data_IF_464612065761
#
_entry.id   IF_464612065761
#
_cell.length_a   1.000
_cell.length_b   1.000
_cell.length_c   1.000
_cell.angle_alpha   90.00
_cell.angle_beta   90.00
_cell.angle_gamma   90.00
#
_symmetry.space_group_name_H-M   'P 1'
#
loop_
_entity.id
_entity.type
_entity.pdbx_description
1 polymer ?
#
# COMPACT_ATOMS: atom_id res chain seq x y z
N UNK A 1 -53.50 2.84 35.36
CA UNK A 1 -53.19 3.94 35.39
C UNK A 1 -51.94 4.70 36.68
N UNK A 2 -50.92 4.71 36.44
CA UNK A 2 -49.77 5.28 37.53
C UNK A 2 -48.85 5.44 36.82
N UNK A 3 -48.39 6.75 36.50
CA UNK A 3 -47.23 7.28 35.58
C UNK A 3 -46.06 7.44 36.56
N UNK A 4 -44.90 7.05 36.40
CA UNK A 4 -43.86 7.25 37.13
C UNK A 4 -43.00 8.16 36.65
N UNK A 5 -42.73 9.74 37.35
CA UNK A 5 -41.72 10.50 37.09
C UNK A 5 -40.24 9.93 37.35
N UNK A 6 -39.76 10.06 36.17
CA UNK A 6 -37.87 9.96 36.09
C UNK A 6 -37.28 11.31 36.16
N UNK A 7 -36.10 11.88 37.33
CA UNK A 7 -35.91 13.07 36.94
C UNK A 7 -35.03 13.16 36.25
N UNK A 8 -34.67 14.49 35.66
CA UNK A 8 -33.50 14.09 34.59
C UNK A 8 -31.81 14.66 35.44
N UNK A 9 -31.03 14.70 35.19
CA UNK A 9 -29.71 14.62 35.80
C UNK A 9 -29.01 15.76 34.55
N UNK A 10 -29.31 16.67 35.93
CA UNK A 10 -28.36 18.26 35.43
C UNK A 10 -26.83 18.00 35.28
N UNK A 11 -25.76 18.34 34.00
CA UNK A 11 -24.77 18.30 33.77
C UNK A 11 -24.25 19.66 34.21
N UNK A 12 -23.07 19.57 35.24
CA UNK A 12 -22.41 20.87 35.67
C UNK A 12 -21.36 21.15 34.32
N UNK A 13 -21.40 22.34 33.79
CA UNK A 13 -20.55 22.72 32.81
C UNK A 13 -18.84 22.88 33.15
N UNK A 14 -17.48 22.10 33.07
CA UNK A 14 -16.61 22.86 33.40
C UNK A 14 -16.02 23.78 32.51
N UNK A 15 -15.57 25.10 32.73
CA UNK A 15 -14.38 26.36 31.42
C UNK A 15 -13.63 25.65 30.57
N UNK A 16 -13.95 25.23 29.40
CA UNK A 16 -12.30 24.83 28.71
C UNK A 16 -11.77 26.16 28.64
N UNK A 17 -10.36 26.05 28.87
CA UNK A 17 -9.42 26.83 28.52
C UNK A 17 -8.82 26.66 26.93
N UNK A 18 -8.89 27.60 26.70
CA UNK A 18 -8.47 27.98 25.13
C UNK A 18 -7.19 28.02 24.33
N UNK A 19 -6.48 26.59 24.43
CA UNK A 19 -5.03 26.97 24.06
C UNK A 19 -5.02 27.69 22.72
N UNK A 20 -4.00 28.82 22.75
CA UNK A 20 -4.05 29.29 21.25
C UNK A 20 -3.62 28.43 19.75
N UNK A 21 -3.69 28.77 19.03
CA UNK A 21 -3.60 27.71 17.59
C UNK A 21 -2.17 28.26 17.41
N UNK A 22 -1.01 28.08 17.42
CA UNK A 22 0.26 28.43 16.35
C UNK A 22 -0.26 28.41 14.51
N UNK A 23 0.62 29.67 14.55
CA UNK A 23 0.06 30.37 13.34
C UNK A 23 0.50 29.65 12.14
N UNK A 24 0.51 29.01 11.39
CA UNK A 24 0.74 29.17 9.99
C UNK A 24 1.72 29.67 9.34
N UNK A 25 3.15 29.04 9.47
CA UNK A 25 4.11 29.42 8.52
C UNK A 25 5.69 28.28 9.25
N UNK A 26 5.44 26.93 8.28
CA UNK A 26 6.10 26.16 8.62
C UNK A 26 5.53 24.49 8.20
N UNK A 27 5.53 25.04 6.14
CA UNK A 27 5.45 23.92 5.60
C UNK A 27 6.20 23.65 4.51
N UNK A 28 7.55 24.00 5.03
CA UNK A 28 8.33 23.35 4.20
C UNK A 28 10.04 22.66 4.68
N UNK A 29 9.57 21.94 5.88
CA UNK A 29 10.52 20.19 6.25
C UNK A 29 9.81 19.35 6.70
N UNK A 30 8.89 19.14 5.32
CA UNK A 30 8.41 17.56 5.88
C UNK A 30 9.64 16.50 6.19
N UNK A 31 9.88 16.24 6.91
CA UNK A 31 10.86 15.53 7.93
C UNK A 31 10.94 14.36 6.79
N UNK A 32 12.29 14.24 6.30
CA UNK A 32 12.60 13.32 5.55
C UNK A 32 12.20 11.53 6.27
N UNK A 33 11.25 11.09 5.95
CA UNK A 33 10.52 10.03 7.18
C UNK A 33 11.92 9.16 6.82
N UNK A 34 12.85 8.78 7.64
CA UNK A 34 13.90 8.10 7.56
C UNK A 34 13.16 6.78 7.60
N UNK A 35 13.45 6.12 5.80
CA UNK A 35 12.67 4.77 5.65
C UNK A 35 13.43 3.88 6.39
N UNK A 36 13.34 2.78 6.99
CA UNK A 36 13.76 1.64 7.62
C UNK A 36 14.32 0.97 6.50
N UNK A 37 15.62 0.89 5.80
CA UNK A 37 16.44 -0.49 4.51
C UNK A 37 16.90 -1.32 5.55
N UNK A 38 16.25 -2.11 4.33
CA UNK A 38 16.32 -3.60 5.08
C UNK A 38 16.57 -4.42 4.24
N UNK A 39 17.52 -5.57 4.33
CA UNK A 39 18.24 -6.66 3.09
C UNK A 39 17.51 -7.81 2.70
N UNK A 40 17.18 -7.97 1.86
CA UNK A 40 15.98 -9.16 1.38
C UNK A 40 17.14 -9.77 0.41
N UNK A 41 18.60 -10.77 0.67
CA UNK A 41 19.17 -11.29 -0.63
C UNK A 41 18.91 -12.24 -0.87
N UNK A 42 17.67 -13.04 -0.43
CA UNK A 42 17.30 -14.29 -0.95
C UNK A 42 16.17 -14.26 -0.95
N UNK A 43 15.50 -15.02 -1.86
CA UNK A 43 13.92 -15.37 -2.34
C UNK A 43 13.32 -16.07 -1.21
N UNK A 44 12.55 -14.97 -0.79
CA UNK A 44 11.17 -15.39 0.29
C UNK A 44 10.34 -16.44 -0.47
N UNK A 45 10.08 -17.87 -0.10
CA UNK A 45 8.81 -18.29 -0.72
C UNK A 45 7.68 -18.82 0.73
N UNK A 46 6.73 -17.82 0.01
CA UNK A 46 5.37 -17.83 0.91
C UNK A 46 4.85 -19.16 1.12
N UNK A 47 4.23 -19.71 2.11
CA UNK A 47 3.58 -20.32 2.21
C UNK A 47 2.65 -21.13 1.21
N UNK A 48 2.05 -22.03 0.82
CA UNK A 48 0.99 -21.85 -0.23
C UNK A 48 -0.13 -21.67 -0.04
N UNK A 49 -0.88 -21.59 1.35
CA UNK A 49 -2.32 -20.49 1.43
C UNK A 49 -1.80 -18.90 1.39
N UNK A 50 -0.84 -18.51 1.40
CA UNK A 50 -0.08 -16.85 0.94
C UNK A 50 -0.60 -16.70 -0.80
N UNK A 51 -0.44 -17.71 -1.25
CA UNK A 51 -0.52 -18.21 -2.60
C UNK A 51 -2.20 -17.89 -3.23
N UNK A 52 -2.71 -18.60 -2.21
CA UNK A 52 -4.48 -19.20 -3.17
C UNK A 52 -5.27 -18.00 -2.68
N UNK A 53 -4.93 -17.15 -3.41
CA UNK A 53 -5.80 -15.49 -3.29
C UNK A 53 -6.19 -15.35 -1.94
N UNK A 54 -6.05 -15.51 -0.85
CA UNK A 54 -6.52 -14.97 0.48
C UNK A 54 -7.06 -13.45 0.72
N UNK A 55 -7.79 -12.63 0.07
CA UNK A 55 -8.13 -11.27 -0.22
C UNK A 55 -9.07 -11.13 1.43
N UNK A 56 -8.30 -10.32 2.11
CA UNK A 56 -8.62 -9.36 3.21
C UNK A 56 -9.56 -8.12 2.72
N UNK A 57 -10.75 -7.79 3.84
CA UNK A 57 -10.98 -6.45 3.66
C UNK A 57 -10.99 -6.27 5.31
N UNK A 58 -10.93 -4.53 5.32
CA UNK A 58 -9.99 -3.89 6.33
C UNK A 58 -11.23 -3.49 6.93
N UNK A 59 -11.35 -3.40 8.55
CA UNK A 59 -12.68 -2.43 9.07
C UNK A 59 -12.06 -0.90 8.98
N UNK A 60 -13.09 -0.65 8.02
CA UNK A 60 -12.93 1.10 8.01
C UNK A 60 -12.81 1.40 6.45
N UNK A 61 -12.35 0.55 5.88
CA UNK A 61 -11.84 0.47 4.32
C UNK A 61 -12.74 -0.59 3.17
N UNK A 62 -14.08 -0.68 3.57
CA UNK A 62 -14.62 -1.59 3.47
C UNK A 62 -14.70 -1.71 1.65
N UNK A 63 -14.38 -0.54 1.06
CA UNK A 63 -13.93 -0.35 -0.12
C UNK A 63 -12.42 -0.65 -0.93
N UNK A 64 -11.95 -1.49 -0.09
CA UNK A 64 -10.82 -1.92 -0.83
C UNK A 64 -10.55 -3.67 0.17
N UNK A 65 -10.25 -4.44 -1.23
CA UNK A 65 -9.99 -5.68 -0.96
C UNK A 65 -8.06 -6.27 -1.04
N UNK A 66 -8.04 -6.88 -0.14
CA UNK A 66 -6.21 -6.62 -0.07
C UNK A 66 -6.03 -8.53 -0.26
N UNK A 67 -4.75 -8.22 -1.25
CA UNK A 67 -4.23 -9.89 -0.99
C UNK A 67 -3.18 -9.81 0.38
N UNK A 68 -3.42 -10.83 1.52
CA UNK A 68 -2.91 -11.05 2.17
C UNK A 68 -2.56 -9.42 3.05
N UNK A 69 -3.19 -8.79 3.35
CA UNK A 69 -3.01 -7.50 4.06
C UNK A 69 -2.06 -7.97 5.38
N UNK A 70 -0.69 -7.49 5.63
CA UNK A 70 -0.28 -7.87 7.24
C UNK A 70 -0.71 -7.40 8.08
N UNK A 71 -1.66 -6.45 8.17
CA UNK A 71 -2.25 -5.61 9.39
C UNK A 71 -3.64 -5.57 9.14
N UNK A 72 -4.56 -6.69 9.48
CA UNK A 72 -6.30 -6.75 9.00
C UNK A 72 -7.07 -6.20 9.95
N UNK A 73 -6.19 -6.36 11.10
CA UNK A 73 -7.27 -5.91 12.53
C UNK A 73 -6.28 -5.64 13.40
N UNK A 74 -6.53 -4.75 14.43
CA UNK A 74 -5.44 -3.80 15.28
C UNK A 74 -4.60 -4.98 16.36
N UNK A 75 -3.41 -5.17 16.14
CA UNK A 75 -3.24 -5.76 17.05
C UNK A 75 -2.54 -7.10 16.76
N UNK A 76 -2.91 -7.43 15.29
CA UNK A 76 -2.81 -8.38 14.89
C UNK A 76 -1.93 -8.44 13.45
N UNK A 77 -0.77 -8.86 13.31
CA UNK A 77 0.03 -9.30 12.05
C UNK A 77 0.23 -10.60 11.39
N UNK A 78 -0.07 -10.65 10.33
CA UNK A 78 0.16 -11.97 9.55
C UNK A 78 1.14 -11.53 8.80
N UNK A 79 2.27 -12.34 9.60
CA UNK A 79 3.68 -12.07 9.38
C UNK A 79 4.17 -13.67 8.47
N UNK A 80 3.00 -14.57 8.31
CA UNK A 80 3.73 -15.37 7.00
C UNK A 80 3.87 -15.17 5.92
N UNK A 81 2.92 -14.32 5.48
CA UNK A 81 2.78 -14.13 4.18
C UNK A 81 4.30 -12.90 3.07
N UNK A 82 4.90 -12.88 4.42
CA UNK A 82 5.83 -11.65 3.95
C UNK A 82 7.00 -12.35 4.76
N UNK A 83 8.64 -11.68 4.09
CA UNK A 83 9.85 -11.75 4.41
C UNK A 83 9.83 -10.83 5.99
N UNK A 84 10.08 -11.49 6.83
CA UNK A 84 10.31 -11.02 8.51
C UNK A 84 11.21 -9.60 8.33
N UNK A 85 12.15 -9.41 7.50
CA UNK A 85 12.55 -8.24 7.46
C UNK A 85 12.06 -7.07 6.83
N UNK A 86 10.82 -7.69 6.20
CA UNK A 86 9.75 -6.56 5.69
C UNK A 86 8.71 -5.94 6.52
N UNK A 87 7.98 -7.03 7.06
CA UNK A 87 7.26 -7.19 8.29
C UNK A 87 7.60 -6.34 9.38
N UNK A 88 9.12 -6.18 9.69
CA UNK A 88 9.77 -5.37 10.74
C UNK A 88 9.33 -4.08 10.75
N UNK A 89 9.34 -3.75 9.69
CA UNK A 89 9.87 -2.21 9.16
C UNK A 89 8.18 -2.01 8.46
N UNK A 90 7.19 -2.85 8.49
CA UNK A 90 5.78 -2.20 8.12
C UNK A 90 4.95 -1.53 9.24
N UNK A 91 4.60 -0.65 9.27
CA UNK A 91 3.46 0.04 9.82
C UNK A 91 2.20 0.45 9.13
N UNK A 92 1.06 0.14 9.76
CA UNK A 92 -0.28 0.37 9.27
C UNK A 92 -0.94 1.59 9.64
N UNK A 93 -2.10 1.96 8.44
CA UNK A 93 -3.18 2.95 9.66
C UNK A 93 -4.67 2.58 8.82
N UNK A 94 -4.98 1.64 9.71
CA UNK A 94 -6.18 0.78 9.55
C UNK A 94 -7.18 1.48 9.09
N UNK A 95 -7.52 2.43 9.36
CA UNK A 95 -8.71 3.12 9.03
C UNK A 95 -8.68 4.26 7.91
N UNK A 96 -7.18 4.09 7.07
CA UNK A 96 -6.72 4.49 5.57
C UNK A 96 -6.53 4.33 4.72
N UNK A 97 -6.58 2.56 5.13
CA UNK A 97 -5.72 1.84 4.18
C UNK A 97 -4.71 2.02 3.87
N UNK A 98 -3.65 2.90 4.11
CA UNK A 98 -2.53 3.31 4.09
C UNK A 98 -1.48 2.39 4.57
N UNK A 99 -0.25 2.50 4.68
CA UNK A 99 0.60 1.43 5.18
C UNK A 99 1.95 2.26 4.48
N UNK A 100 2.89 2.28 5.29
CA UNK A 100 4.42 2.07 5.59
C UNK A 100 4.88 1.14 5.24
N UNK A 101 5.30 0.87 4.45
CA UNK A 101 6.42 -0.53 3.62
C UNK A 101 8.36 0.36 3.55
N UNK A 102 8.78 -1.04 4.58
CA UNK A 102 10.51 -0.28 3.89
C UNK A 102 11.15 -0.75 3.09
N UNK A 103 12.04 0.03 2.93
CA UNK A 103 12.69 0.07 1.48
C UNK A 103 13.79 -1.11 1.74
N UNK A 104 13.83 -1.51 0.81
CA UNK A 104 14.29 -3.30 0.71
C UNK A 104 15.79 -2.96 -0.10
N UNK A 105 16.84 -3.09 0.68
CA UNK A 105 18.09 -3.19 0.00
C UNK A 105 19.26 -3.76 0.73
N UNK A 106 19.94 -4.52 -0.39
CA UNK A 106 19.47 -5.32 -1.50
C UNK A 106 18.18 -5.79 -1.64
N UNK A 107 17.45 -5.81 -2.61
CA UNK A 107 15.61 -6.61 -2.99
C UNK A 107 16.13 -7.58 -3.96
N UNK A 108 15.61 -8.90 -3.65
CA UNK A 108 15.18 -9.93 -4.52
C UNK A 108 13.63 -10.40 -3.97
N UNK A 109 12.87 -10.43 -5.43
CA UNK A 109 11.67 -10.51 -4.94
C UNK A 109 11.45 -11.66 -4.55
N UNK A 110 10.11 -11.97 -3.91
CA UNK A 110 9.51 -13.57 -3.47
C UNK A 110 9.36 -14.11 -4.44
N UNK A 111 9.28 -15.24 -4.01
CA UNK A 111 8.55 -16.57 -5.44
C UNK A 111 7.14 -16.10 -5.04
N UNK A 112 6.57 -16.07 -6.45
CA UNK A 112 5.15 -16.11 -7.24
C UNK A 112 5.16 -14.32 -7.59
N UNK A 113 5.62 -13.17 -6.96
CA UNK A 113 6.27 -11.90 -7.33
C UNK A 113 6.82 -12.11 -9.25
N UNK A 114 6.19 -10.87 -9.94
CA UNK A 114 7.06 -10.35 -10.81
C UNK A 114 7.85 -9.31 -10.47
N UNK A 115 9.10 -8.99 -10.99
CA UNK A 115 9.81 -7.93 -10.54
C UNK A 115 9.53 -7.15 -11.63
N UNK A 116 9.11 -5.37 -11.31
CA UNK A 116 8.81 -4.26 -11.88
C UNK A 116 9.80 -3.47 -11.92
N UNK A 117 10.79 -3.48 -12.81
CA UNK A 117 12.05 -2.43 -13.08
C UNK A 117 11.91 -1.62 -14.65
N UNK A 118 11.55 -1.58 -14.90
CA UNK A 118 11.28 -1.19 -16.54
C UNK A 118 11.37 0.72 -16.39
N UNK A 119 10.85 1.06 -14.84
CA UNK A 119 10.20 2.06 -14.64
C UNK A 119 11.52 3.13 -13.82
N UNK A 120 12.40 2.52 -13.72
CA UNK A 120 13.44 3.25 -12.97
C UNK A 120 15.10 2.70 -13.66
N UNK A 121 16.12 3.70 -14.03
CA UNK A 121 17.45 3.31 -14.70
C UNK A 121 18.28 3.39 -13.53
N UNK A 122 17.83 3.35 -11.50
CA UNK A 122 19.24 3.54 -10.67
C UNK A 122 19.22 1.94 -10.10
N UNK A 123 18.64 1.22 -10.93
CA UNK A 123 18.71 0.04 -10.18
C UNK A 123 17.54 -0.56 -9.54
N UNK A 124 16.53 0.46 -9.35
CA UNK A 124 15.05 0.52 -8.06
C UNK A 124 14.22 -0.47 -8.88
N UNK A 125 13.50 -1.18 -8.28
CA UNK A 125 12.80 -2.02 -8.73
C UNK A 125 11.41 -2.38 -7.51
N UNK A 126 10.32 -2.57 -8.08
CA UNK A 126 9.32 -3.23 -7.39
C UNK A 126 8.90 -4.58 -7.29
N UNK A 127 8.35 -4.83 -6.53
CA UNK A 127 7.80 -6.30 -6.28
C UNK A 127 5.99 -6.50 -6.61
N UNK A 128 5.37 -7.59 -7.49
CA UNK A 128 4.28 -7.51 -7.39
C UNK A 128 3.97 -8.92 -7.48
N UNK A 129 2.47 -9.79 -6.33
CA UNK A 129 2.17 -10.91 -6.79
C UNK A 129 2.00 -11.57 -8.36
N UNK A 130 2.17 -12.26 -8.59
CA UNK A 130 1.54 -12.65 -9.80
C UNK A 130 0.31 -12.51 -10.26
N UNK A 131 0.24 -12.03 -11.34
CA UNK A 131 -0.89 -11.52 -12.09
C UNK A 131 -1.99 -9.83 -11.38
N UNK A 132 -0.93 -9.10 -10.97
CA UNK A 132 -0.92 -8.23 -10.37
C UNK A 132 -0.37 -7.02 -11.10
N UNK A 133 -0.25 -5.96 -11.46
CA UNK A 133 -0.27 -4.55 -12.36
C UNK A 133 0.53 -3.41 -11.11
N UNK A 134 1.38 -3.13 -11.38
CA UNK A 134 2.02 -2.04 -10.64
C UNK A 134 1.86 -0.95 -10.75
N UNK A 135 1.05 0.31 -10.14
CA UNK A 135 -0.17 1.08 -10.27
C UNK A 135 1.17 2.48 -9.68
N UNK A 136 2.13 3.26 -10.41
CA UNK A 136 2.74 4.15 -10.13
C UNK A 136 2.34 5.22 -8.85
N UNK A 137 3.12 5.70 -7.71
CA UNK A 137 2.08 6.26 -6.97
C UNK A 137 2.19 8.05 -7.79
N UNK A 138 0.86 8.67 -7.90
CA UNK A 138 0.01 10.02 -8.54
C UNK A 138 1.41 11.24 -8.02
N UNK A 139 1.50 10.70 -7.10
CA UNK A 139 2.34 12.27 -6.19
C UNK A 139 4.07 11.00 -5.66
N UNK A 140 5.07 11.29 -6.33
CA UNK A 140 6.31 10.95 -5.32
C UNK A 140 6.54 11.82 -3.99
N UNK A 141 6.49 11.13 -2.67
CA UNK A 141 6.50 11.78 -1.84
C UNK A 141 7.79 11.04 -1.36
N UNK A 142 8.60 10.45 -1.80
CA UNK A 142 10.22 10.24 -1.71
C UNK A 142 10.77 10.15 -3.32
N UNK A 143 11.65 11.09 -3.06
CA UNK A 143 12.30 10.90 -4.80
C UNK A 143 13.56 10.04 -4.95
N UNK A 144 13.97 9.22 -3.44
CA UNK A 144 14.58 8.06 -3.62
C UNK A 144 13.64 6.99 -3.39
N UNK A 145 12.65 7.10 -3.25
CA UNK A 145 11.97 5.37 -3.25
C UNK A 145 11.15 6.11 -3.92
N UNK A 146 10.98 5.77 -5.57
CA UNK A 146 9.98 6.26 -7.29
C UNK A 146 8.82 5.36 -7.06
N UNK A 147 9.07 3.80 -6.41
CA UNK A 147 8.14 3.04 -5.59
C UNK A 147 6.71 3.18 -4.72
N UNK A 148 7.50 4.10 -4.02
CA UNK A 148 6.98 4.41 -2.45
C UNK A 148 5.52 5.05 -2.75
N UNK A 149 4.11 4.55 -2.32
CA UNK A 149 2.91 4.88 -2.25
C UNK A 149 2.32 4.40 -3.46
N UNK A 150 2.99 3.64 -4.18
CA UNK A 150 2.28 2.57 -5.16
C UNK A 150 1.52 1.57 -5.05
N UNK A 151 1.32 0.88 -5.79
CA UNK A 151 0.26 0.16 -5.54
C UNK A 151 -0.03 -1.05 -6.39
N UNK A 152 0.26 -2.46 -6.22
CA UNK A 152 -0.31 -3.14 -7.61
C UNK A 152 -1.91 -3.60 -7.22
N UNK A 153 -1.86 -3.81 -8.44
CA UNK A 153 -3.44 -4.22 -8.31
C UNK A 153 -3.57 -5.28 -9.42
N UNK A 154 -5.07 -6.10 -9.21
CA UNK A 154 -5.88 -7.10 -10.07
C UNK A 154 -7.29 -6.43 -10.24
N UNK A 155 -7.65 -6.76 -11.26
CA UNK A 155 -8.94 -6.57 -11.94
C UNK A 155 -9.85 -7.59 -11.63
N UNK A 156 -11.32 -7.54 -10.88
CA UNK A 156 -11.96 -8.58 -10.95
C UNK A 156 -13.23 -8.31 -12.47
N UNK A 157 -13.66 -9.33 -12.77
CA UNK A 157 -14.30 -9.13 -14.19
C UNK A 157 -15.72 -9.18 -13.69
N UNK A 158 -17.16 -8.12 -13.80
CA UNK A 158 -18.04 -8.53 -13.68
C UNK A 158 -18.71 -9.41 -13.32
N UNK A 159 -19.65 -9.76 -11.96
CA UNK A 159 -19.89 -11.09 -11.48
C UNK A 159 -18.89 -12.15 -11.21
N UNK A 160 -17.97 -11.58 -10.63
CA UNK A 160 -16.54 -12.64 -10.62
C UNK A 160 -16.25 -12.70 -8.70
N UNK A 161 -16.69 -14.48 -8.69
CA UNK A 161 -16.52 -14.20 -6.99
C UNK A 161 -15.50 -14.60 -6.44
N UNK A 162 -15.29 -13.97 -5.51
CA UNK A 162 -14.11 -14.42 -4.69
C UNK A 162 -14.16 -14.65 -3.04
N UNK A 163 -13.27 -15.51 -2.84
CA UNK A 163 -13.22 -15.71 -1.26
C UNK A 163 -12.87 -14.49 -0.48
N UNK A 164 -13.39 -14.18 -0.10
CA UNK A 164 -12.63 -12.52 1.29
C UNK A 164 -13.59 -13.18 2.67
N UNK A 165 -12.21 -12.73 3.36
CA UNK A 165 -12.21 -12.88 5.15
C UNK A 165 -12.58 -11.71 5.12
N UNK A 166 -13.68 -11.18 5.76
CA UNK A 166 -14.08 -10.11 6.41
C UNK A 166 -13.38 -9.31 7.73
N UNK A 167 -12.93 -8.68 8.22
CA UNK A 167 -12.46 -8.81 9.68
C UNK A 167 -13.22 -7.26 10.00
N UNK A 168 -13.60 -7.29 11.22
CA UNK A 168 -14.40 -6.70 12.00
C UNK A 168 -13.68 -5.70 13.78
N UNK A 169 -14.01 -5.07 14.09
CA UNK A 169 -13.25 -4.17 14.84
C UNK A 169 -12.54 -4.49 16.32
N UNK A 170 -12.92 -6.28 16.55
CA UNK A 170 -13.21 -6.65 17.95
C UNK A 170 -12.49 -7.98 17.61
N UNK A 171 -11.64 -8.26 16.57
CA UNK A 171 -11.18 -9.41 16.24
C UNK A 171 -11.68 -10.63 15.75
N UNK A 172 -13.24 -10.34 15.48
CA UNK A 172 -14.12 -11.48 14.57
C UNK A 172 -13.86 -11.37 13.20
N UNK A 173 -13.31 -12.40 12.31
CA UNK A 173 -13.35 -12.74 11.23
C UNK A 173 -14.48 -13.49 10.44
N UNK A 174 -15.04 -13.29 8.86
CA UNK A 174 -16.17 -14.30 8.73
C UNK A 174 -15.63 -14.24 6.87
N UNK A 175 -15.15 -15.33 6.51
CA UNK A 175 -14.80 -15.59 5.33
C UNK A 175 -16.26 -15.86 4.30
N UNK A 176 -16.53 -14.73 3.40
CA UNK A 176 -17.51 -14.62 2.35
C UNK A 176 -17.69 -14.81 0.99
N UNK A 177 -18.60 -15.13 0.68
CA UNK A 177 -18.12 -14.98 -0.76
C UNK A 177 -18.57 -13.97 -1.60
N UNK A 178 -17.56 -13.11 -2.06
CA UNK A 178 -17.71 -11.49 -2.02
C UNK A 178 -17.87 -11.86 -3.94
N UNK A 179 -18.93 -11.01 -4.59
CA UNK A 179 -18.76 -10.95 -6.17
C UNK A 179 -19.00 -9.31 -6.27
N UNK A 180 -18.59 -9.32 -7.50
CA UNK A 180 -18.03 -8.21 -8.38
C UNK A 180 -19.67 -7.25 -8.85
N UNK A 181 -19.73 -6.35 -8.08
CA UNK A 181 -21.18 -5.77 -8.65
C UNK A 181 -21.11 -4.90 -9.72
N UNK A 182 -19.21 -4.19 -9.82
CA UNK A 182 -19.22 -3.20 -10.60
C UNK A 182 -17.58 -3.41 -11.02
N UNK A 183 -17.70 -2.98 -12.80
CA UNK A 183 -16.30 -2.98 -13.18
C UNK A 183 -15.56 -1.71 -13.36
N UNK A 184 -14.03 -1.40 -13.14
CA UNK A 184 -13.37 -2.44 -12.79
C UNK A 184 -13.93 -2.39 -11.23
N UNK A 185 -14.21 -3.90 -10.07
CA UNK A 185 -13.80 -3.88 -8.98
C UNK A 185 -11.82 -4.26 -8.79
N UNK A 186 -11.51 -3.79 -7.93
CA UNK A 186 -9.83 -4.17 -7.65
C UNK A 186 -9.72 -5.13 -6.58
N UNK A 187 -8.64 -5.54 -6.81
CA UNK A 187 -7.91 -6.40 -5.87
C UNK A 187 -6.58 -5.77 -5.19
N UNK A 188 -5.83 -5.29 -4.20
CA UNK A 188 -4.66 -4.41 -3.95
C UNK A 188 -3.62 -5.45 -3.81
N UNK A 189 -2.73 -5.25 -3.74
CA UNK A 189 -1.29 -5.33 -2.80
C UNK A 189 -0.08 -4.54 -2.61
N UNK A 190 0.19 -4.64 -1.47
CA UNK A 190 1.43 -3.53 -0.98
C UNK A 190 2.53 -4.28 -2.06
N UNK A 191 3.24 -2.97 -2.62
CA UNK A 191 4.59 -3.56 -3.33
C UNK A 191 5.80 -3.72 -2.26
N UNK A 192 6.50 -5.09 -2.94
CA UNK A 192 7.83 -4.59 -1.90
C UNK A 192 8.84 -4.13 -3.11
N UNK A 193 9.10 -3.04 -2.44
CA UNK A 193 10.42 -2.09 -3.63
C UNK A 193 11.42 -1.29 -2.84
N UNK A 194 12.17 -0.98 -3.68
CA UNK A 194 14.01 -1.32 -3.14
C UNK A 194 15.02 -1.35 -4.33
N UNK A 195 16.00 -1.80 -3.96
CA UNK A 195 17.28 -1.72 -4.65
C UNK A 195 17.65 -3.22 -5.42
N UNK A 196 17.68 -3.95 -6.74
CA UNK A 196 17.30 -5.04 -6.90
C UNK A 196 19.02 -5.60 -6.58
N UNK A 197 18.66 -6.71 -5.93
CA UNK A 197 20.15 -7.53 -5.84
C UNK A 197 21.32 -7.68 -6.71
N UNK A 198 21.02 -7.69 -8.05
CA UNK A 198 21.88 -7.77 -8.73
C UNK A 198 22.36 -6.33 -9.51
N UNK A 199 21.58 -5.48 -9.24
CA UNK A 199 21.94 -4.62 -9.53
C UNK A 199 23.45 -4.22 -9.91
N UNK A 200 24.05 -3.97 -10.52
CA UNK A 200 25.52 -3.13 -10.79
C UNK A 200 25.36 -1.67 -11.49
N UNK A 201 25.64 -0.54 -10.42
CA UNK A 201 25.67 0.95 -11.23
C UNK A 201 26.79 0.75 -12.20
N UNK A 202 26.30 0.95 -13.38
CA UNK A 202 27.15 1.25 -14.51
C UNK A 202 28.14 2.44 -13.57
N UNK A 203 29.62 2.23 -13.75
CA UNK A 203 30.47 3.42 -13.24
C UNK A 203 31.00 3.81 -14.74
N UNK A 204 30.32 4.52 -15.35
CA UNK A 204 30.91 5.59 -16.25
C UNK A 204 32.26 5.78 -15.86
N UNK A 205 33.45 5.30 -15.77
CA UNK A 205 35.11 5.29 -15.62
C UNK A 205 35.07 6.55 -16.55
N UNK A 206 34.52 7.59 -15.65
CA UNK A 206 35.40 8.82 -16.02
C UNK A 206 36.86 8.73 -16.18
N UNK A 207 37.38 8.40 -17.09
CA UNK A 207 38.71 8.66 -17.45
C UNK A 207 38.45 10.14 -17.83
N UNK A 208 39.24 10.44 -16.88
CA UNK A 208 39.96 11.73 -16.31
C UNK A 208 39.93 12.45 -17.11
N UNK A 209 39.76 12.53 -18.90
CA UNK A 209 40.61 13.27 -20.19
C UNK A 209 39.88 14.69 -19.82
N UNK A 210 41.70 15.32 -19.35
CA UNK A 210 41.70 16.98 -19.51
C UNK A 210 40.74 17.81 -20.03
N UNK A 211 39.89 18.94 -19.55
CA UNK A 211 39.03 19.92 -20.05
C UNK A 211 40.04 20.61 -21.68
N UNK A 212 39.73 20.42 -22.23
CA UNK A 212 39.60 21.97 -23.11
C UNK A 212 38.38 22.07 -24.20
N UNK A 213 37.61 23.01 -23.89
CA UNK A 213 37.05 23.71 -25.03
C UNK A 213 36.00 22.94 -26.29
N UNK A 214 34.90 22.71 -25.98
CA UNK A 214 34.24 22.47 -27.19
C UNK A 214 32.40 23.05 -26.84
N UNK A 215 31.96 24.15 -26.84
CA UNK A 215 30.17 24.97 -26.83
C UNK A 215 29.85 23.93 -27.95
N UNK A 216 28.79 23.51 -27.41
CA UNK A 216 27.78 23.56 -28.70
C UNK A 216 26.11 23.26 -27.99
N UNK A 217 25.44 24.31 -28.38
CA UNK A 217 23.93 24.35 -28.36
C UNK A 217 23.52 22.86 -28.86
N UNK A 218 21.93 21.90 -28.57
CA UNK A 218 21.09 21.79 -29.28
C UNK A 218 19.79 21.64 -28.74
N UNK A 219 18.84 22.17 -28.49
CA UNK A 219 17.85 21.86 -27.90
C UNK A 219 17.21 20.20 -28.28
N UNK A 220 16.55 19.91 -27.82
CA UNK A 220 15.45 19.09 -27.99
C UNK A 220 14.66 18.65 -27.16
N UNK A 221 13.14 18.58 -27.15
CA UNK A 221 12.14 18.26 -26.72
C UNK A 221 11.89 16.91 -26.79
N UNK A 222 11.75 15.83 -25.44
CA UNK A 222 10.88 14.85 -25.59
C UNK A 222 10.26 14.33 -24.41
N UNK A 223 8.99 15.12 -24.07
CA UNK A 223 8.31 14.65 -22.61
C UNK A 223 7.54 13.47 -22.86
N UNK A 224 7.79 12.21 -21.75
CA UNK A 224 6.74 10.82 -22.18
C UNK A 224 5.81 10.92 -21.90
N UNK A 225 5.16 10.82 -22.27
CA UNK A 225 3.41 11.07 -22.12
C UNK A 225 2.75 10.38 -20.84
N UNK A 226 2.17 11.58 -20.62
CA UNK A 226 0.83 10.81 -19.33
C UNK A 226 -0.44 9.62 -20.35
N UNK A 227 -0.35 8.74 -19.53
CA UNK A 227 -1.65 7.85 -19.88
C UNK A 227 -1.25 6.96 -18.40
N UNK A 228 -2.86 7.40 -17.82
CA UNK A 228 -3.47 6.54 -16.95
C UNK A 228 -4.26 6.89 -15.72
N UNK A 229 -5.81 7.81 -16.70
CA UNK A 229 -6.77 7.95 -15.41
C UNK A 229 -7.02 7.39 -14.43
N UNK A 230 -6.67 7.06 -13.44
CA UNK A 230 -7.17 5.92 -12.49
C UNK A 230 -8.12 6.75 -11.73
N UNK A 231 -9.60 6.67 -12.13
CA UNK A 231 -10.31 7.15 -11.50
C UNK A 231 -10.86 6.13 -10.49
N UNK A 232 -10.86 6.27 -8.96
CA UNK A 232 -11.03 5.25 -7.96
C UNK A 232 -13.02 5.27 -8.01
N UNK A 233 -13.15 4.03 -8.65
CA UNK A 233 -14.42 3.88 -8.44
C UNK A 233 -14.57 3.48 -7.10
N UNK A 234 -15.63 3.97 -6.62
CA UNK A 234 -16.17 3.46 -5.04
C UNK A 234 -16.97 2.38 -5.15
N UNK A 235 -16.49 1.73 -4.73
CA UNK A 235 -17.31 -0.42 -4.65
C UNK A 235 -18.23 -0.25 -3.87
N UNK A 236 -19.48 -0.32 -3.80
CA UNK A 236 -20.36 -1.35 -2.71
C UNK A 236 -20.87 -2.31 -2.62
N UNK A 237 -20.20 -2.85 -1.91
CA UNK A 237 -20.71 -4.57 -2.24
C UNK A 237 -22.06 -4.44 -1.25
N UNK A 238 -22.83 -5.69 -2.09
CA UNK A 238 -23.76 -6.20 -1.06
C UNK A 238 -23.55 -7.42 -0.45
N UNK A 239 -23.40 -7.48 1.49
CA UNK A 239 -23.48 -8.64 1.83
C UNK A 239 -24.47 -9.67 1.68
N UNK A 240 -24.68 -10.70 1.05
CA UNK A 240 -25.60 -11.92 1.04
C UNK A 240 -24.81 -12.65 1.98
N UNK A 241 -25.28 -12.18 3.25
CA UNK A 241 -25.38 -12.96 4.55
C UNK A 241 -26.71 -14.31 4.11
N UNK A 242 -25.78 -15.59 3.99
CA UNK A 242 -26.81 -17.02 3.68
C UNK A 242 -26.98 -17.31 5.14
N UNK A 243 -28.20 -17.25 5.71
CA UNK A 243 -28.49 -17.93 6.46
C UNK A 243 -28.73 -19.27 6.66
N UNK A 244 -27.73 -20.08 6.59
CA UNK A 244 -28.24 -21.02 6.52
C UNK A 244 -28.84 -21.27 7.97
N UNK A 245 -30.28 -21.62 8.42
CA UNK A 245 -30.40 -21.87 9.79
C UNK A 245 -30.59 -24.07 9.45
N UNK A 246 -30.24 -24.16 10.67
CA UNK A 246 -30.15 -26.38 10.94
C UNK A 246 -31.01 -25.81 12.36
#
# INVERSE_FOLDING_TARGET
MAAAVLATPTVGASPMTITPIPTAAGLELRDKQVATTVALTTTFTPPAHCTENHLTMLVGALEKIWINEPVPLPNSTITSCYPTEWVNGYSSVMSKSSSMAPVMSPLVCPSGWNTISSTWSSGYIACCADGFTFAAPTKTADRDRPAYGGTCYSNFDLSQTATVTVYNPVELSTTIAWVATTTPAQAYAHPIEGIAADYTPTTSASSAQESSGGTQNSDDNAAPRLGGNSKAAIVIGVLLASLMAW
#
